data_IF_961513850473
#
_entry.id   IF_961513850473
#
_cell.length_a   1.000
_cell.length_b   1.000
_cell.length_c   1.000
_cell.angle_alpha   90.00
_cell.angle_beta   90.00
_cell.angle_gamma   90.00
#
_symmetry.space_group_name_H-M   'P 1'
#
loop_
_entity.id
_entity.type
_entity.pdbx_description
1 polymer ?
#
# COMPACT_ATOMS: atom_id res chain seq x y z
N UNK A 1 14.75 -13.51 -16.98
CA UNK A 1 14.93 -12.57 -16.51
C UNK A 1 13.42 -11.92 -16.59
N UNK A 2 12.66 -11.93 -15.53
CA UNK A 2 11.05 -11.52 -16.03
C UNK A 2 11.01 -9.99 -15.97
N UNK A 3 10.26 -9.52 -17.09
CA UNK A 3 10.12 -7.84 -17.11
C UNK A 3 9.03 -7.40 -16.64
N UNK A 4 9.32 -6.81 -15.79
CA UNK A 4 8.45 -6.10 -14.90
C UNK A 4 7.41 -4.84 -15.73
N UNK A 5 6.48 -5.31 -16.10
CA UNK A 5 5.71 -4.24 -16.58
C UNK A 5 5.04 -3.68 -15.32
N UNK A 6 5.67 -2.75 -14.55
CA UNK A 6 4.90 -1.71 -14.08
C UNK A 6 4.43 -0.90 -14.85
N UNK A 7 3.03 -0.25 -14.93
CA UNK A 7 2.64 0.77 -15.84
C UNK A 7 1.47 1.68 -14.83
N UNK A 8 0.49 2.04 -15.41
CA UNK A 8 -0.44 2.98 -15.10
C UNK A 8 -1.89 1.89 -14.77
N UNK A 9 -2.55 2.21 -13.50
CA UNK A 9 -3.66 1.32 -13.57
C UNK A 9 -4.33 2.72 -12.74
N UNK A 10 -5.45 3.28 -12.96
CA UNK A 10 -6.34 4.50 -12.84
C UNK A 10 -7.68 4.10 -12.07
N UNK A 11 -7.75 2.77 -12.53
CA UNK A 11 -8.83 2.36 -11.66
C UNK A 11 -8.66 0.47 -10.61
N UNK A 12 -8.60 1.69 -9.32
CA UNK A 12 -7.54 0.90 -8.20
C UNK A 12 -8.72 -0.14 -8.01
N UNK A 13 -8.38 -1.67 -7.48
CA UNK A 13 -9.16 -2.52 -7.06
C UNK A 13 -8.63 -2.77 -5.36
N UNK A 14 -9.19 -3.54 -4.47
CA UNK A 14 -8.47 -3.65 -3.00
C UNK A 14 -7.55 -5.03 -3.56
N UNK A 15 -6.41 -5.09 -2.99
CA UNK A 15 -5.23 -5.83 -3.12
C UNK A 15 -4.20 -5.11 -4.56
N UNK A 16 -4.71 -4.22 -5.18
CA UNK A 16 -3.89 -3.82 -6.10
C UNK A 16 -2.26 -2.76 -5.42
N UNK A 17 -1.39 -3.38 -5.81
CA UNK A 17 -0.38 -2.43 -4.98
C UNK A 17 0.56 -1.63 -6.37
N UNK A 18 0.96 -0.41 -5.32
CA UNK A 18 1.37 0.49 -6.02
C UNK A 18 2.53 0.62 -5.50
N UNK A 19 3.77 1.22 -6.51
CA UNK A 19 4.49 2.32 -5.30
C UNK A 19 4.57 3.61 -6.46
N UNK A 20 4.44 3.94 -4.21
CA UNK A 20 3.49 5.43 -4.01
C UNK A 20 4.97 6.12 -4.09
N UNK A 21 5.23 7.02 -4.31
CA UNK A 21 6.09 8.58 -4.35
C UNK A 21 6.15 8.94 -2.71
N UNK A 22 7.74 9.47 -2.09
CA UNK A 22 7.54 9.81 -0.95
C UNK A 22 6.26 11.38 -1.06
N UNK A 23 6.40 12.46 -2.16
CA UNK A 23 5.93 13.41 -2.53
C UNK A 23 4.10 12.97 -2.21
N UNK A 24 3.83 12.06 -2.27
CA UNK A 24 2.55 12.04 -2.08
C UNK A 24 2.04 11.96 -0.41
N UNK A 25 2.96 11.67 0.43
CA UNK A 25 3.28 11.71 1.92
C UNK A 25 3.13 13.29 2.90
N UNK A 26 1.97 13.35 3.44
CA UNK A 26 2.29 14.64 4.13
C UNK A 26 3.70 14.92 5.09
N UNK A 27 3.89 13.74 6.10
CA UNK A 27 5.01 14.01 6.58
C UNK A 27 6.54 13.44 5.85
N UNK A 28 6.32 13.69 4.41
CA UNK A 28 7.99 13.18 3.60
C UNK A 28 7.86 11.87 4.02
N UNK A 29 8.65 11.13 3.72
CA UNK A 29 8.80 9.28 4.01
C UNK A 29 10.49 9.53 4.00
N UNK A 30 10.54 9.22 6.00
CA UNK A 30 12.02 8.92 6.20
C UNK A 30 13.02 7.94 5.54
N UNK A 31 12.48 7.03 4.82
CA UNK A 31 13.22 6.45 3.76
C UNK A 31 13.67 6.66 2.58
N UNK A 32 13.81 8.09 2.50
CA UNK A 32 14.18 7.96 1.07
C UNK A 32 13.47 8.47 -0.37
N UNK A 33 14.24 8.41 -1.59
CA UNK A 33 13.18 8.82 -2.97
C UNK A 33 12.23 8.19 -3.52
N UNK A 34 12.83 6.26 -2.93
CA UNK A 34 12.19 5.53 -4.31
C UNK A 34 10.83 5.03 -4.35
N UNK A 35 10.26 5.66 -2.99
CA UNK A 35 8.74 5.14 -3.16
C UNK A 35 8.29 3.77 -2.14
N UNK A 36 7.40 4.00 -1.68
CA UNK A 36 7.03 2.43 -0.71
C UNK A 36 5.87 1.94 -2.13
N UNK A 37 6.06 0.20 -1.51
CA UNK A 37 5.08 -0.49 -1.94
C UNK A 37 4.01 -0.26 -1.31
N UNK A 38 2.54 -0.30 -1.70
CA UNK A 38 1.18 0.29 -1.02
C UNK A 38 0.59 -0.54 -1.54
N UNK A 39 -0.44 -1.34 -0.89
CA UNK A 39 -1.57 -2.20 -1.43
C UNK A 39 -2.99 -1.41 -1.01
N UNK A 40 -4.00 -1.55 -2.02
CA UNK A 40 -5.45 -0.84 -1.64
C UNK A 40 -6.07 -1.57 -0.85
N UNK A 41 -6.72 -1.33 0.22
CA UNK A 41 -7.61 -1.63 0.98
C UNK A 41 -9.01 -1.15 0.90
N UNK A 42 -9.21 0.22 0.24
CA UNK A 42 -10.34 0.64 0.06
C UNK A 42 -10.69 1.74 -0.70
N UNK A 43 -11.62 2.09 -1.70
CA UNK A 43 -11.76 3.08 -2.86
C UNK A 43 -12.75 3.90 -2.35
N UNK A 44 -12.55 5.20 -2.01
CA UNK A 44 -13.54 6.36 -2.11
C UNK A 44 -13.52 7.04 -3.53
N UNK A 45 -14.80 7.76 -3.83
CA UNK A 45 -14.69 8.83 -5.02
C UNK A 45 -13.35 9.62 -5.24
N UNK A 46 -12.50 10.07 -3.54
CA UNK A 46 -11.69 11.36 -4.15
C UNK A 46 -10.65 10.75 -4.10
N UNK A 47 -10.46 9.30 -3.35
CA UNK A 47 -8.99 9.04 -2.81
C UNK A 47 -8.78 7.54 -2.89
N UNK A 48 -7.61 6.65 -2.91
CA UNK A 48 -7.96 5.39 -2.35
C UNK A 48 -6.60 5.42 -1.03
N UNK A 49 -7.68 4.42 -0.39
CA UNK A 49 -6.74 4.11 0.87
C UNK A 49 -5.90 2.98 0.84
N UNK A 50 -4.98 3.44 1.45
CA UNK A 50 -3.37 2.22 1.25
C UNK A 50 -3.12 1.88 2.52
N UNK A 51 -2.42 0.60 2.92
CA UNK A 51 -1.30 0.19 3.87
C UNK A 51 -0.05 0.29 3.32
N UNK A 52 0.79 0.86 3.75
CA UNK A 52 2.54 1.02 3.42
C UNK A 52 3.40 -0.41 3.98
N UNK A 53 3.91 -0.92 2.86
CA UNK A 53 4.76 -1.97 3.21
C UNK A 53 6.04 -1.57 4.10
N UNK A 54 6.80 -2.04 4.78
CA UNK A 54 7.66 -1.85 5.26
C UNK A 54 8.80 -3.35 5.66
N UNK A 55 9.99 -3.68 5.66
CA UNK A 55 10.68 -5.16 5.89
C UNK A 55 10.92 -4.65 7.66
N UNK A 56 10.70 -3.26 8.24
CA UNK A 56 11.19 -3.36 9.54
C UNK A 56 10.31 -2.27 9.91
N UNK A 57 9.09 -2.92 10.54
CA UNK A 57 7.76 -2.24 11.49
C UNK A 57 8.55 -1.48 12.74
N UNK A 58 7.61 -0.44 12.99
CA UNK A 58 8.27 -0.22 14.58
C UNK A 58 7.65 -0.87 15.16
N UNK A 59 8.00 -1.06 16.81
CA UNK A 59 7.85 -2.20 17.45
C UNK A 59 6.30 -2.04 18.17
N UNK A 60 5.37 -1.02 18.32
CA UNK A 60 4.00 -0.54 18.29
C UNK A 60 3.12 -0.76 17.10
N UNK A 61 4.00 -0.61 15.86
CA UNK A 61 3.06 -0.59 14.88
C UNK A 61 2.00 -2.54 15.00
N UNK A 62 0.75 -1.82 14.41
CA UNK A 62 -0.11 -3.65 13.92
C UNK A 62 0.60 -3.62 12.72
N UNK A 63 0.81 -4.92 12.29
CA UNK A 63 1.54 -5.63 11.51
C UNK A 63 0.83 -6.95 10.73
N UNK A 64 0.76 -7.06 9.33
CA UNK A 64 0.19 -8.16 8.60
C UNK A 64 1.24 -8.57 7.81
N UNK A 65 1.91 -9.93 8.39
CA UNK A 65 3.15 -10.66 7.36
C UNK A 65 2.69 -10.40 5.98
N UNK A 66 3.73 -10.01 5.08
CA UNK A 66 3.24 -10.30 3.82
C UNK A 66 4.65 -10.97 3.21
N UNK A 67 4.71 -11.91 2.82
CA UNK A 67 5.28 -12.68 1.82
C UNK A 67 6.17 -12.04 0.58
N UNK A 68 7.27 -12.52 0.10
CA UNK A 68 8.01 -12.09 -1.03
C UNK A 68 7.36 -12.69 -1.92
N UNK A 69 7.12 -11.48 -2.88
CA UNK A 69 6.39 -11.82 -4.26
C UNK A 69 7.23 -11.30 -4.91
N UNK A 70 8.12 -11.80 -6.28
CA UNK A 70 9.27 -11.08 -7.18
C UNK A 70 8.32 -10.82 -7.87
N UNK A 71 6.64 -11.10 -8.87
CA UNK A 71 6.12 -11.20 -9.76
C UNK A 71 5.79 -9.50 -9.87
N UNK A 72 5.67 -9.16 -8.72
CA UNK A 72 4.81 -7.87 -8.18
C UNK A 72 5.75 -7.01 -7.79
N UNK A 73 7.58 -6.80 -7.51
CA UNK A 73 8.03 -6.72 -7.19
C UNK A 73 8.68 -6.36 -5.64
N UNK A 74 7.71 -7.12 -4.94
CA UNK A 74 7.74 -7.29 -3.49
C UNK A 74 8.75 -8.65 -3.52
N UNK A 75 10.47 -7.91 -3.16
CA UNK A 75 11.53 -9.14 -3.25
C UNK A 75 12.23 -9.35 -1.88
N UNK A 76 11.71 -9.01 -0.78
CA UNK A 76 11.65 -9.44 0.80
C UNK A 76 10.43 -9.78 1.26
N UNK A 77 10.42 -10.83 2.27
CA UNK A 77 9.53 -10.50 3.23
C UNK A 77 9.33 -9.14 3.85
N UNK A 78 8.21 -8.67 4.51
CA UNK A 78 7.59 -7.75 4.93
C UNK A 78 6.44 -7.65 5.52
N UNK A 79 5.61 -6.26 5.97
CA UNK A 79 4.53 -6.50 6.87
C UNK A 79 3.97 -4.83 6.22
N UNK A 80 2.48 -5.41 6.22
CA UNK A 80 2.07 -4.11 5.61
C UNK A 80 1.56 -3.72 7.48
N UNK A 81 1.63 -2.42 7.42
CA UNK A 81 1.10 -1.83 8.45
C UNK A 81 0.15 -0.64 8.19
N UNK A 82 -0.60 -0.53 9.57
CA UNK A 82 -1.37 1.04 9.62
C UNK A 82 -1.05 1.83 10.52
N UNK A 83 0.93 1.78 10.22
CA UNK A 83 1.22 3.43 10.88
C UNK A 83 1.38 3.81 9.28
N UNK A 84 1.57 5.00 9.16
CA UNK A 84 1.94 5.81 7.75
C UNK A 84 0.66 5.34 6.52
N UNK A 85 -0.27 5.51 6.94
CA UNK A 85 -1.57 5.03 6.07
C UNK A 85 -1.56 6.55 4.84
N UNK A 86 -1.68 6.16 3.70
CA UNK A 86 -1.39 7.40 2.95
C UNK A 86 -2.56 6.83 1.61
N UNK A 87 -3.21 7.91 2.25
CA UNK A 87 -4.78 8.37 0.96
C UNK A 87 -3.92 8.35 -0.22
N UNK A 88 -4.00 7.96 -1.32
CA UNK A 88 -3.46 8.61 -2.57
C UNK A 88 -4.84 8.95 -3.23
N UNK A 89 -4.72 10.39 -3.73
CA UNK A 89 -5.75 10.95 -4.56
C UNK A 89 -5.46 10.25 -6.31
N UNK A 90 -6.67 10.17 -6.36
CA UNK A 90 -7.18 9.06 -8.04
C UNK A 90 -6.36 10.26 -9.03
N UNK A 91 -6.20 11.22 -8.84
CA UNK A 91 -5.50 12.07 -9.66
C UNK A 91 -3.65 11.76 -9.77
N UNK A 92 -3.37 11.43 -8.61
CA UNK A 92 -2.24 10.66 -8.42
C UNK A 92 -1.90 9.23 -9.34
N UNK A 93 -2.84 8.04 -9.61
CA UNK A 93 -2.71 7.49 -10.19
C UNK A 93 -2.42 7.27 -11.59
N UNK A 94 -2.50 8.48 -12.28
CA UNK A 94 -2.04 8.71 -13.63
C UNK A 94 -0.75 9.08 -14.14
N UNK A 95 -0.34 9.59 -12.45
CA UNK A 95 0.88 10.09 -13.36
C UNK A 95 1.59 8.78 -12.24
N UNK A 96 2.44 7.81 -13.28
CA UNK A 96 3.61 7.21 -13.04
C UNK A 96 4.35 7.52 -12.36
N UNK A 97 5.05 8.85 -12.35
CA UNK A 97 6.32 9.43 -11.56
C UNK A 97 5.54 9.15 -10.04
N UNK A 98 4.75 9.42 -9.46
CA UNK A 98 3.56 9.36 -8.10
C UNK A 98 3.73 7.89 -7.81
N UNK A 99 2.71 7.02 -8.45
CA UNK A 99 2.16 6.02 -8.55
C UNK A 99 1.91 4.75 -9.69
N UNK A 100 3.01 3.81 -9.55
CA UNK A 100 4.00 3.00 -10.33
C UNK A 100 2.70 1.82 -9.86
N UNK A 101 1.74 0.87 -10.88
CA UNK A 101 1.09 -0.11 -10.61
C UNK A 101 1.99 -0.88 -10.23
N UNK A 102 1.99 -1.87 -9.59
CA UNK A 102 3.49 -3.16 -9.47
C UNK A 102 2.39 -4.61 -9.69
N UNK A 103 1.21 -4.95 -9.53
CA UNK A 103 0.26 -5.78 -9.84
C UNK A 103 -0.71 -6.07 -8.82
N UNK A 104 -1.52 -7.22 -8.54
CA UNK A 104 -2.27 -7.46 -7.23
C UNK A 104 -1.16 -8.80 -6.77
N UNK A 105 -1.84 -8.74 -5.48
CA UNK A 105 -2.00 -9.51 -3.96
C UNK A 105 -2.62 -11.05 -4.41
N UNK A 106 -2.06 -11.73 -3.96
CA UNK A 106 -3.06 -13.51 -4.10
C UNK A 106 -4.41 -12.63 -3.28
N UNK A 107 -5.15 -13.22 -3.25
CA UNK A 107 -6.34 -13.50 -2.89
C UNK A 107 -6.36 -13.51 -1.28
N UNK A 108 -6.15 -14.13 -0.93
CA UNK A 108 -5.84 -14.60 1.12
C UNK A 108 -4.96 -13.79 1.29
N UNK A 109 -3.69 -12.95 0.78
CA UNK A 109 -3.64 -11.99 1.26
C UNK A 109 -4.34 -10.71 1.04
N UNK A 110 -5.03 -10.66 -0.18
CA UNK A 110 -5.97 -9.38 -0.34
C UNK A 110 -6.90 -9.71 0.60
N UNK A 111 -7.37 -10.75 1.19
CA UNK A 111 -8.30 -10.98 2.20
C UNK A 111 -8.26 -10.21 3.55
N UNK A 112 -7.02 -10.78 3.76
CA UNK A 112 -6.28 -10.70 5.01
C UNK A 112 -6.50 -9.12 5.34
N UNK A 113 -5.31 -8.53 4.41
CA UNK A 113 -5.30 -6.84 4.16
C UNK A 113 -6.82 -6.36 5.04
N UNK A 114 -8.21 -6.57 3.79
CA UNK A 114 -9.20 -6.03 3.96
C UNK A 114 -9.61 -5.87 5.58
N UNK A 115 -9.73 -7.85 6.65
CA UNK A 115 -9.34 -7.89 7.79
C UNK A 115 -9.07 -7.00 8.62
N UNK A 116 -7.49 -6.81 8.35
CA UNK A 116 -6.50 -5.88 9.41
C UNK A 116 -6.90 -4.26 8.88
N UNK A 117 -7.53 -4.01 7.76
CA UNK A 117 -8.07 -2.48 7.78
C UNK A 117 -9.33 -2.05 8.61
N UNK A 118 -10.09 -3.38 8.58
CA UNK A 118 -11.70 -3.34 9.27
C UNK A 118 -11.19 -3.14 10.83
N UNK A 119 -10.42 -4.11 11.34
CA UNK A 119 -9.63 -3.76 12.93
C UNK A 119 -8.85 -2.55 12.97
N UNK A 120 -8.54 -2.11 12.01
CA UNK A 120 -7.71 -0.53 12.60
C UNK A 120 -8.86 0.40 12.26
N UNK A 121 -10.10 0.58 11.83
CA UNK A 121 -11.04 1.51 11.95
C UNK A 121 -11.67 1.24 13.10
N UNK A 122 -12.13 0.46 13.50
CA UNK A 122 -12.72 0.10 14.48
C UNK A 122 -12.38 0.71 15.99
N UNK A 123 -10.76 0.70 15.94
CA UNK A 123 -10.31 1.37 16.79
C UNK A 123 -10.43 2.73 16.97
N UNK A 124 -10.43 3.61 15.87
CA UNK A 124 -10.61 4.28 15.76
C UNK A 124 -11.94 5.24 15.84
N UNK A 125 -12.85 4.43 16.46
CA UNK A 125 -14.64 4.68 16.28
C UNK A 125 -14.30 4.53 17.59
N UNK A 126 -13.72 4.06 18.75
CA UNK A 126 -13.90 4.11 20.42
C UNK A 126 -13.70 5.19 21.48
N UNK A 127 -13.65 6.46 20.63
CA UNK A 127 -13.31 7.69 20.92
C UNK A 127 -14.06 8.77 20.70
N UNK A 128 -15.50 8.64 20.60
CA UNK A 128 -16.66 9.71 20.34
C UNK A 128 -17.28 9.18 21.72
#
# INVERSE_FOLDING_TARGET
MAFMTGGVKIDPETGDVYRVSPKTSVNGDKHGSNGRPCAVVETSKRAVHTLTRTTNPEKTARTLRSAKNDAIGLTKEGYWTDVNQRPVPRSALAKEALCRYLGRLPEDETRALGSFWATTLMLGRKNF
#
